data_IF_438108742627
#
_entry.id   IF_438108742627
#
_cell.length_a   1.000
_cell.length_b   1.000
_cell.length_c   1.000
_cell.angle_alpha   90.00
_cell.angle_beta   90.00
_cell.angle_gamma   90.00
#
_symmetry.space_group_name_H-M   'P 1'
#
loop_
_entity.id
_entity.type
_entity.pdbx_description
1 polymer ?
#
# COMPACT_ATOMS: atom_id res chain seq x y z
N UNK A 1 -24.05 -23.58 10.52
CA UNK A 1 -25.13 -22.59 10.86
C UNK A 1 -24.48 -21.46 11.98
N UNK A 2 -23.66 -20.78 11.75
CA UNK A 2 -23.84 -19.68 12.77
C UNK A 2 -23.52 -18.33 12.17
N UNK A 3 -24.61 -17.58 12.47
CA UNK A 3 -24.48 -16.61 12.14
C UNK A 3 -23.67 -15.36 12.75
N UNK A 4 -22.44 -14.86 12.54
CA UNK A 4 -21.94 -13.83 12.28
C UNK A 4 -22.49 -12.57 12.33
N UNK A 5 -22.99 -11.88 13.26
CA UNK A 5 -22.75 -10.40 13.00
C UNK A 5 -22.33 -9.76 13.20
N UNK A 6 -21.49 -9.25 12.07
CA UNK A 6 -20.32 -8.06 11.89
C UNK A 6 -20.94 -7.03 12.34
N UNK A 7 -21.11 -6.26 13.52
CA UNK A 7 -20.97 -5.04 14.13
C UNK A 7 -20.31 -3.73 13.35
N UNK A 8 -21.17 -3.41 12.24
CA UNK A 8 -20.30 -2.45 11.49
C UNK A 8 -20.58 -1.28 12.29
N UNK A 9 -19.19 -0.97 13.40
CA UNK A 9 -19.35 0.39 13.91
C UNK A 9 -18.85 1.28 12.67
N UNK A 10 -19.84 2.11 12.35
CA UNK A 10 -19.80 3.14 11.71
C UNK A 10 -18.85 4.08 11.95
N UNK A 11 -18.16 4.75 10.61
CA UNK A 11 -16.70 5.67 10.52
C UNK A 11 -17.45 7.04 10.80
N UNK A 12 -18.76 7.00 11.12
CA UNK A 12 -19.39 8.20 11.39
C UNK A 12 -18.89 9.09 12.44
N UNK A 13 -18.73 8.45 13.56
CA UNK A 13 -18.54 9.29 14.66
C UNK A 13 -17.49 10.29 14.54
N UNK A 14 -16.11 9.59 14.36
CA UNK A 14 -14.67 10.58 14.13
C UNK A 14 -14.99 11.97 12.88
N UNK A 15 -15.62 11.88 11.59
CA UNK A 15 -16.45 12.84 11.01
C UNK A 15 -17.11 13.76 11.86
N UNK A 16 -18.03 13.72 12.85
CA UNK A 16 -19.23 14.67 13.02
C UNK A 16 -17.79 15.40 14.34
N UNK A 17 -17.66 15.15 14.77
CA UNK A 17 -17.04 15.37 15.89
C UNK A 17 -15.56 16.13 15.27
N UNK A 18 -14.92 16.56 14.35
CA UNK A 18 -14.20 17.47 13.41
C UNK A 18 -15.02 18.45 12.93
N UNK A 19 -16.54 18.23 11.94
CA UNK A 19 -17.76 19.14 11.71
C UNK A 19 -17.56 20.08 12.68
N UNK A 20 -18.30 19.37 13.69
CA UNK A 20 -18.59 20.40 15.24
C UNK A 20 -17.93 20.96 15.73
N UNK A 21 -16.37 20.60 15.28
CA UNK A 21 -15.32 21.19 16.82
C UNK A 21 -14.82 23.01 15.65
N UNK A 22 -15.03 22.57 13.85
CA UNK A 22 -15.33 23.48 13.31
C UNK A 22 -15.94 24.34 12.83
N UNK A 23 -17.47 24.14 13.45
CA UNK A 23 -18.27 25.12 13.39
C UNK A 23 -18.61 25.66 14.93
N UNK A 24 -18.24 25.43 15.81
CA UNK A 24 -17.94 25.61 17.10
C UNK A 24 -16.89 26.88 17.41
N UNK A 25 -15.62 26.90 16.32
CA UNK A 25 -14.36 27.70 16.27
C UNK A 25 -14.81 28.83 15.35
N UNK A 26 -15.82 28.81 14.04
CA UNK A 26 -16.25 29.22 13.48
C UNK A 26 -17.04 30.61 14.01
N UNK A 27 -17.98 29.77 14.70
CA UNK A 27 -19.20 30.44 15.45
C UNK A 27 -18.56 31.54 16.55
N UNK A 28 -17.45 30.75 17.06
CA UNK A 28 -16.67 31.65 18.35
C UNK A 28 -16.24 33.36 17.94
N UNK A 29 -15.26 32.78 17.04
CA UNK A 29 -14.69 33.64 15.83
C UNK A 29 -15.63 34.89 15.57
N UNK A 30 -16.49 34.27 14.97
CA UNK A 30 -17.70 35.17 14.20
C UNK A 30 -17.64 36.31 15.79
N UNK A 31 -18.18 35.72 16.74
CA UNK A 31 -18.35 36.53 17.87
C UNK A 31 -17.86 37.12 18.56
N UNK A 32 -16.59 36.88 18.85
CA UNK A 32 -15.49 37.65 19.00
C UNK A 32 -15.55 38.82 17.89
N UNK A 33 -15.12 38.79 16.01
CA UNK A 33 -15.12 39.89 15.60
C UNK A 33 -16.48 41.01 15.66
N UNK A 34 -17.74 40.28 16.00
CA UNK A 34 -18.87 41.28 16.11
C UNK A 34 -18.63 42.01 16.97
N UNK A 35 -18.72 41.91 18.09
CA UNK A 35 -18.09 42.06 20.03
C UNK A 35 -17.19 43.33 19.79
N UNK A 36 -16.24 42.70 18.68
CA UNK A 36 -15.19 44.29 18.68
C UNK A 36 -15.62 45.41 17.42
N UNK A 37 -16.47 44.77 17.39
CA UNK A 37 -17.49 46.16 16.08
C UNK A 37 -18.42 46.79 16.93
N UNK A 38 -18.60 46.28 17.98
CA UNK A 38 -19.33 47.08 18.93
C UNK A 38 -19.46 48.45 19.14
N UNK A 39 -19.75 49.85 18.49
CA UNK A 39 -19.36 50.81 18.76
C UNK A 39 -18.69 51.38 19.88
N UNK A 40 -17.30 52.32 19.74
CA UNK A 40 -16.93 52.96 20.30
C UNK A 40 -17.42 53.84 21.57
N UNK A 41 -18.34 54.65 21.46
CA UNK A 41 -19.33 55.29 22.44
C UNK A 41 -20.15 54.78 23.37
N UNK A 42 -20.42 53.15 23.57
CA UNK A 42 -21.15 52.79 24.24
C UNK A 42 -19.71 52.03 25.73
N UNK A 43 -18.56 52.61 25.60
CA UNK A 43 -17.56 51.93 26.34
C UNK A 43 -17.34 52.99 27.16
N UNK A 44 -18.30 54.11 28.07
CA UNK A 44 -17.80 54.71 28.62
C UNK A 44 -18.27 54.57 30.65
N UNK A 45 -18.34 53.42 30.79
CA UNK A 45 -18.63 53.13 32.52
C UNK A 45 -18.29 51.57 32.62
N UNK A 46 -18.59 51.18 34.28
CA UNK A 46 -18.10 50.14 34.58
C UNK A 46 -18.03 48.90 34.27
N UNK A 47 -18.95 48.52 32.91
CA UNK A 47 -18.92 47.75 31.94
C UNK A 47 -17.37 47.17 31.56
N UNK A 48 -16.59 48.52 31.70
CA UNK A 48 -15.18 48.02 30.51
C UNK A 48 -14.39 46.95 30.96
N UNK A 49 -14.63 46.25 32.17
CA UNK A 49 -13.70 45.51 32.95
C UNK A 49 -14.16 44.18 32.55
N UNK A 50 -15.71 44.24 32.33
CA UNK A 50 -16.59 43.04 32.49
C UNK A 50 -16.68 42.53 30.55
N UNK A 51 -16.57 43.34 29.76
CA UNK A 51 -16.47 42.96 28.33
C UNK A 51 -15.12 43.05 28.13
N UNK A 52 -14.19 43.44 28.68
CA UNK A 52 -12.92 42.79 28.42
C UNK A 52 -12.88 40.92 28.69
N UNK A 53 -13.02 40.77 30.05
CA UNK A 53 -12.81 39.41 30.74
C UNK A 53 -13.49 38.76 29.81
N UNK A 54 -14.84 38.97 29.35
CA UNK A 54 -15.50 37.99 28.67
C UNK A 54 -15.03 37.83 27.12
N UNK A 55 -13.84 39.20 26.55
CA UNK A 55 -13.42 38.83 25.22
C UNK A 55 -12.49 38.13 25.68
N UNK A 56 -11.64 37.72 26.67
CA UNK A 56 -10.79 37.19 27.08
C UNK A 56 -11.02 35.96 27.26
N UNK A 57 -12.09 35.33 28.07
CA UNK A 57 -12.64 34.20 28.03
C UNK A 57 -13.02 33.77 26.71
N UNK A 58 -13.44 34.37 25.77
CA UNK A 58 -13.82 33.73 24.46
C UNK A 58 -12.54 33.39 23.59
N UNK A 59 -12.13 34.78 23.25
CA UNK A 59 -10.49 33.84 23.13
C UNK A 59 -9.43 32.88 23.41
N UNK A 60 -9.17 32.91 25.00
CA UNK A 60 -9.23 31.63 25.61
C UNK A 60 -10.04 30.05 25.07
N UNK A 61 -11.31 30.30 24.65
CA UNK A 61 -12.17 28.94 24.35
C UNK A 61 -11.53 28.73 22.91
N UNK A 62 -11.27 29.57 21.87
CA UNK A 62 -11.18 29.60 20.72
C UNK A 62 -9.49 28.83 20.28
N UNK A 63 -8.44 29.56 21.74
CA UNK A 63 -7.16 28.77 21.80
C UNK A 63 -7.20 27.25 22.10
N UNK A 64 -8.10 26.92 22.88
CA UNK A 64 -8.36 26.00 23.05
C UNK A 64 -8.75 24.80 22.48
N UNK A 65 -9.91 25.59 21.41
CA UNK A 65 -10.27 24.58 20.35
C UNK A 65 -9.54 24.68 19.23
N UNK A 66 -8.40 25.54 18.88
CA UNK A 66 -7.74 25.32 17.89
C UNK A 66 -6.85 24.07 18.13
N UNK A 67 -6.20 24.51 19.36
CA UNK A 67 -5.31 23.14 19.94
C UNK A 67 -6.01 21.61 19.79
N UNK A 68 -7.49 21.47 20.25
CA UNK A 68 -7.91 20.39 19.91
C UNK A 68 -8.08 19.93 18.49
N UNK A 69 -8.12 20.89 17.51
CA UNK A 69 -7.95 20.90 15.89
C UNK A 69 -6.90 20.77 15.46
N UNK A 70 -5.78 20.68 15.99
CA UNK A 70 -3.87 20.38 15.92
C UNK A 70 -3.64 19.28 16.10
N UNK A 71 -4.23 18.86 17.74
CA UNK A 71 -4.32 17.08 17.70
C UNK A 71 -5.27 16.39 16.84
N UNK A 72 -6.52 17.12 16.31
CA UNK A 72 -7.16 15.78 15.70
C UNK A 72 -6.32 15.98 13.96
N UNK A 73 -6.01 16.77 13.67
CA UNK A 73 -5.21 17.06 12.07
C UNK A 73 -3.85 16.46 12.73
N UNK A 74 -2.96 15.88 13.86
CA UNK A 74 -1.86 15.34 13.94
C UNK A 74 -2.10 14.12 14.13
N UNK A 75 -3.09 13.34 14.37
CA UNK A 75 -4.05 12.32 14.54
C UNK A 75 -3.61 11.80 13.44
N UNK A 76 -4.66 12.28 12.17
CA UNK A 76 -5.02 11.70 10.72
C UNK A 76 -3.57 11.88 9.87
N UNK A 77 -2.80 12.72 10.18
CA UNK A 77 -1.24 12.66 9.52
C UNK A 77 -0.52 11.42 9.98
N UNK A 78 -0.51 11.17 11.20
CA UNK A 78 0.22 10.24 11.50
C UNK A 78 -0.38 8.77 11.03
N UNK A 79 -1.56 8.74 11.21
CA UNK A 79 -2.00 7.73 10.23
C UNK A 79 -2.10 7.73 8.76
N UNK A 80 -1.96 8.38 8.19
CA UNK A 80 -1.48 8.74 6.77
C UNK A 80 0.15 7.92 6.80
N UNK A 81 1.06 8.65 7.44
CA UNK A 81 2.46 8.20 7.69
C UNK A 81 2.66 6.71 7.63
N UNK A 82 1.33 6.10 8.45
CA UNK A 82 1.47 4.54 8.58
C UNK A 82 1.16 3.74 7.16
N UNK A 83 -0.17 4.39 6.95
CA UNK A 83 -0.31 3.92 5.39
C UNK A 83 1.05 4.06 4.66
N UNK A 84 1.38 5.24 4.82
CA UNK A 84 2.61 5.01 3.65
C UNK A 84 3.31 4.52 3.78
N UNK A 85 4.02 3.90 5.03
CA UNK A 85 4.98 3.23 5.36
C UNK A 85 4.78 1.49 4.91
N UNK A 86 3.12 1.35 4.78
CA UNK A 86 2.48 -0.06 4.22
C UNK A 86 2.65 -0.09 3.01
N UNK A 87 2.38 1.23 2.43
CA UNK A 87 2.76 1.25 0.53
C UNK A 87 4.14 1.13 0.33
N UNK A 88 4.89 1.57 1.09
CA UNK A 88 6.39 1.71 0.23
C UNK A 88 6.81 0.16 0.55
N UNK A 89 6.57 -0.95 1.75
CA UNK A 89 6.46 -1.56 1.62
C UNK A 89 5.67 -2.80 0.76
N UNK A 90 4.78 -2.77 0.29
CA UNK A 90 4.40 -3.14 -0.92
C UNK A 90 5.33 -3.02 -2.13
N UNK A 91 5.22 -1.92 -2.12
CA UNK A 91 6.08 -1.37 -3.25
C UNK A 91 7.15 -2.17 -3.40
N UNK A 92 8.10 -2.38 -2.70
CA UNK A 92 9.50 -3.04 -2.27
C UNK A 92 9.15 -4.48 -2.57
N UNK A 93 8.01 -5.14 -2.20
CA UNK A 93 7.66 -6.64 -2.24
C UNK A 93 7.75 -6.87 -3.86
N UNK A 94 6.85 -5.89 -4.07
CA UNK A 94 6.16 -5.84 -6.01
C UNK A 94 7.50 -5.86 -6.77
N UNK A 95 8.43 -4.39 -6.63
CA UNK A 95 10.15 -4.63 -7.50
C UNK A 95 10.48 -5.92 -7.40
N UNK A 96 10.44 -7.04 -5.85
CA UNK A 96 11.13 -8.51 -6.06
C UNK A 96 10.43 -9.16 -6.64
N UNK A 97 9.35 -8.97 -6.66
CA UNK A 97 8.26 -10.36 -7.13
C UNK A 97 8.30 -9.97 -8.83
N UNK A 98 8.78 -8.72 -9.17
CA UNK A 98 8.39 -8.38 -10.65
C UNK A 98 9.85 -9.13 -11.32
N UNK A 99 10.69 -8.57 -10.80
CA UNK A 99 12.32 -9.37 -10.65
C UNK A 99 12.63 -10.49 -10.74
N UNK A 100 11.81 -11.28 -9.82
CA UNK A 100 11.86 -12.75 -9.24
C UNK A 100 11.05 -13.33 -10.88
N UNK A 101 9.57 -12.70 -11.41
CA UNK A 101 8.97 -13.09 -12.22
C UNK A 101 9.49 -13.73 -13.94
N UNK A 102 10.50 -12.16 -13.70
CA UNK A 102 11.41 -12.17 -14.87
C UNK A 102 13.02 -12.79 -14.83
N UNK A 103 13.25 -12.92 -13.75
CA UNK A 103 14.39 -13.81 -14.15
C UNK A 103 14.04 -15.10 -14.20
N UNK A 104 12.65 -15.60 -13.54
CA UNK A 104 12.47 -17.21 -13.93
C UNK A 104 11.81 -17.11 -15.61
N UNK A 105 11.25 -16.18 -16.15
CA UNK A 105 11.13 -16.02 -17.45
C UNK A 105 12.40 -16.39 -18.37
N UNK A 106 13.68 -15.57 -17.97
CA UNK A 106 14.48 -15.77 -18.44
C UNK A 106 15.41 -17.48 -18.28
N UNK A 107 15.29 -17.44 -17.43
CA UNK A 107 15.42 -19.29 -16.86
C UNK A 107 14.97 -20.17 -17.54
N UNK A 108 13.90 -19.85 -18.25
CA UNK A 108 13.01 -20.53 -19.01
C UNK A 108 12.93 -20.57 -20.63
N UNK A 109 13.25 -19.21 -21.21
CA UNK A 109 14.00 -19.33 -22.76
C UNK A 109 15.00 -19.92 -22.82
N UNK A 110 15.86 -20.24 -21.89
CA UNK A 110 17.04 -21.21 -21.88
C UNK A 110 16.47 -22.61 -21.96
N UNK A 111 15.44 -23.32 -22.06
CA UNK A 111 15.25 -24.56 -22.20
C UNK A 111 15.42 -24.75 -23.72
N UNK A 112 15.81 -26.12 -23.81
CA UNK A 112 16.29 -26.85 -25.06
C UNK A 112 15.34 -27.11 -26.18
N UNK A 113 14.01 -27.72 -25.64
CA UNK A 113 13.01 -28.45 -25.97
C UNK A 113 11.82 -27.52 -25.85
N UNK A 114 10.62 -27.47 -26.96
CA UNK A 114 9.06 -26.99 -26.81
C UNK A 114 9.00 -25.52 -26.71
N UNK A 115 9.66 -25.01 -26.90
CA UNK A 115 9.06 -23.28 -26.63
C UNK A 115 7.32 -23.08 -26.95
N UNK A 116 6.76 -24.12 -28.10
CA UNK A 116 5.46 -23.59 -28.74
C UNK A 116 4.19 -24.97 -28.14
N UNK A 117 4.51 -25.59 -27.43
CA UNK A 117 3.35 -25.97 -26.76
C UNK A 117 2.65 -26.10 -25.13
N UNK A 118 3.30 -25.15 -24.42
CA UNK A 118 2.84 -24.63 -23.31
C UNK A 118 2.74 -23.59 -22.95
N UNK A 119 1.27 -22.96 -22.52
CA UNK A 119 0.83 -21.84 -22.54
C UNK A 119 1.30 -20.67 -20.98
N UNK A 120 2.31 -21.63 -20.56
CA UNK A 120 3.26 -21.70 -18.84
C UNK A 120 3.67 -19.91 -19.10
N UNK A 121 4.38 -19.54 -20.59
CA UNK A 121 5.01 -18.76 -20.79
C UNK A 121 3.91 -17.63 -21.08
N UNK A 122 2.28 -17.50 -21.67
CA UNK A 122 1.82 -16.90 -21.27
C UNK A 122 1.34 -16.03 -19.68
N UNK A 123 1.23 -17.15 -19.10
CA UNK A 123 0.64 -17.22 -17.70
C UNK A 123 1.91 -16.37 -16.86
N UNK A 124 3.43 -16.51 -17.14
CA UNK A 124 4.07 -15.46 -16.84
C UNK A 124 4.05 -13.90 -16.95
N UNK A 125 3.98 -14.09 -18.32
CA UNK A 125 3.19 -12.35 -18.88
C UNK A 125 2.36 -11.97 -18.38
N UNK A 126 1.34 -12.49 -18.04
CA UNK A 126 0.03 -12.24 -17.54
C UNK A 126 0.70 -12.11 -16.07
N UNK A 127 0.90 -12.91 -15.23
CA UNK A 127 1.61 -12.68 -13.71
C UNK A 127 2.24 -11.03 -14.10
N UNK A 128 3.41 -10.92 -15.00
CA UNK A 128 3.99 -10.19 -14.76
C UNK A 128 3.13 -8.29 -14.84
N UNK A 129 2.67 -8.81 -15.81
CA UNK A 129 1.68 -7.41 -15.84
C UNK A 129 0.65 -6.76 -15.30
N UNK A 130 -0.07 -7.99 -14.23
CA UNK A 130 -1.03 -7.66 -12.88
C UNK A 130 0.23 -7.50 -12.06
N UNK A 131 1.25 -7.67 -11.81
CA UNK A 131 2.12 -7.37 -11.05
C UNK A 131 2.42 -6.04 -11.04
N UNK A 132 2.96 -5.92 -12.21
CA UNK A 132 3.28 -4.21 -12.79
C UNK A 132 1.83 -3.20 -12.64
N UNK A 133 0.82 -3.40 -12.70
CA UNK A 133 -0.93 -2.46 -12.72
C UNK A 133 -0.23 -2.53 -11.12
N UNK A 134 -0.29 -3.45 -10.66
CA UNK A 134 -0.83 -3.26 -8.76
C UNK A 134 0.35 -1.80 -8.50
N UNK A 135 1.48 -2.40 -9.05
CA UNK A 135 2.83 -1.34 -8.59
C UNK A 135 2.00 0.00 -8.90
N UNK A 136 1.75 0.12 -10.17
CA UNK A 136 1.81 1.67 -10.93
C UNK A 136 0.51 2.39 -9.74
N UNK A 137 -0.32 1.16 -9.72
CA UNK A 137 -1.59 1.58 -8.37
C UNK A 137 -1.08 2.05 -7.21
N UNK A 138 0.01 1.19 -6.30
CA UNK A 138 0.15 1.73 -5.30
C UNK A 138 1.35 2.93 -5.44
N UNK A 139 2.30 3.02 -6.63
CA UNK A 139 3.07 4.36 -6.78
C UNK A 139 1.78 5.89 -6.99
N UNK A 140 0.83 5.49 -7.40
CA UNK A 140 -0.06 6.52 -7.68
C UNK A 140 -0.69 6.86 -6.00
N UNK A 141 -0.90 5.59 -5.52
CA UNK A 141 -1.52 6.09 -4.09
C UNK A 141 -0.44 6.63 -2.99
N UNK A 142 0.71 6.51 -3.41
CA UNK A 142 1.37 6.77 -2.60
C UNK A 142 1.97 8.19 -3.02
N UNK A 143 1.78 8.63 -3.96
CA UNK A 143 1.68 10.31 -4.21
C UNK A 143 0.41 11.17 -4.07
N UNK A 144 -0.67 10.53 -3.79
CA UNK A 144 -1.78 10.91 -3.03
C UNK A 144 -1.53 11.18 -1.52
N UNK A 145 -1.49 9.81 -0.90
CA UNK A 145 -0.46 9.96 0.73
C UNK A 145 0.28 11.35 0.62
N UNK A 146 1.17 11.38 -0.04
CA UNK A 146 2.57 12.47 0.38
C UNK A 146 1.99 14.03 0.28
N UNK A 147 0.91 14.47 -1.13
CA UNK A 147 0.50 15.44 -1.27
C UNK A 147 -0.13 15.40 -0.34
N UNK A 148 -0.93 14.71 0.11
CA UNK A 148 -2.32 15.19 1.16
C UNK A 148 -1.72 15.62 2.95
N UNK A 149 -0.38 14.29 3.39
CA UNK A 149 0.42 14.76 4.39
C UNK A 149 1.19 16.40 4.31
N UNK A 150 1.47 16.54 3.00
CA UNK A 150 2.02 18.03 3.13
C UNK A 150 1.32 18.93 3.30
N UNK A 151 -0.04 18.85 2.80
CA UNK A 151 -0.86 19.97 2.79
C UNK A 151 -1.68 19.81 4.23
N UNK A 152 -1.66 19.08 5.02
CA UNK A 152 -1.91 18.92 6.38
C UNK A 152 -0.64 19.27 7.17
N UNK A 153 0.21 19.28 7.00
CA UNK A 153 1.36 19.71 7.65
C UNK A 153 1.36 21.07 7.46
N UNK A 154 1.17 21.40 6.37
CA UNK A 154 1.74 23.37 5.95
C UNK A 154 0.08 23.85 6.70
N UNK A 155 -1.05 23.41 7.08
CA UNK A 155 -2.39 23.60 7.80
C UNK A 155 -1.83 23.63 9.26
N UNK A 156 -1.31 22.68 9.67
CA UNK A 156 -0.88 22.98 11.03
C UNK A 156 0.22 23.85 11.38
N UNK A 157 0.91 23.83 10.57
CA UNK A 157 2.02 25.37 10.97
C UNK A 157 1.10 26.32 10.71
N UNK A 158 0.15 26.73 10.06
CA UNK A 158 -0.83 27.75 10.05
C UNK A 158 -1.92 27.64 10.93
N UNK A 159 -2.03 26.88 11.80
CA UNK A 159 -2.93 26.54 13.04
C UNK A 159 -2.36 27.02 14.11
N UNK A 160 -0.82 26.67 14.10
CA UNK A 160 -0.24 27.02 15.11
C UNK A 160 0.35 28.40 15.16
N UNK A 161 0.48 29.20 14.18
CA UNK A 161 0.35 30.56 14.14
C UNK A 161 -0.88 31.52 14.53
N UNK A 162 -1.79 30.79 14.09
CA UNK A 162 -2.92 31.25 14.16
C UNK A 162 -2.98 31.53 15.97
N UNK A 163 -2.98 30.23 16.72
CA UNK A 163 -2.61 30.66 17.92
C UNK A 163 -1.91 30.72 18.44
N UNK A 164 -0.97 31.22 18.20
CA UNK A 164 0.17 32.25 18.68
C UNK A 164 -0.30 34.10 18.58
N UNK A 165 -0.97 34.33 17.06
CA UNK A 165 -1.47 35.18 17.47
C UNK A 165 -2.48 35.56 18.34
N UNK A 166 -3.36 34.47 18.77
CA UNK A 166 -4.47 34.48 19.76
C UNK A 166 -4.06 35.10 21.05
N UNK A 167 -2.61 33.88 20.93
CA UNK A 167 -2.20 34.04 22.81
C UNK A 167 -1.65 35.66 22.56
N UNK A 168 -0.74 36.04 21.66
CA UNK A 168 -0.20 37.40 22.17
C UNK A 168 -1.88 38.47 22.22
N UNK A 169 -2.37 38.11 21.63
CA UNK A 169 -3.73 38.97 22.03
C UNK A 169 -4.39 39.01 23.28
N UNK A 170 -4.76 37.77 24.11
CA UNK A 170 -5.09 37.19 25.30
C UNK A 170 -3.90 38.14 26.18
N UNK A 171 -2.23 37.76 25.97
CA UNK A 171 -1.76 38.47 27.22
C UNK A 171 -1.39 40.18 27.05
N UNK A 172 -1.91 40.71 25.36
CA UNK A 172 -1.96 42.27 25.80
C UNK A 172 -3.35 42.71 26.24
N UNK A 173 -4.54 41.68 26.26
CA UNK A 173 -5.71 42.04 26.86
C UNK A 173 -5.61 41.95 28.66
N UNK A 174 -4.73 41.04 28.84
CA UNK A 174 -4.53 40.91 30.60
C UNK A 174 -3.47 41.77 30.93
N UNK A 175 -2.82 42.46 29.92
CA UNK A 175 -2.00 43.21 30.44
C UNK A 175 -2.25 44.43 30.45
N UNK A 176 -3.11 45.09 29.53
CA UNK A 176 -3.72 46.14 29.80
C UNK A 176 -5.19 46.43 30.68
N UNK A 177 -5.63 44.96 31.48
CA UNK A 177 -6.44 44.89 32.66
C UNK A 177 -5.55 45.81 33.52
N UNK A 178 -4.27 44.49 33.82
CA UNK A 178 -3.77 45.30 34.81
C UNK A 178 -3.16 46.59 35.10
N UNK A 179 -2.96 47.03 33.96
CA UNK A 179 -2.70 48.96 34.03
C UNK A 179 -3.74 49.53 33.56
N UNK A 180 -4.64 49.63 33.62
CA UNK A 180 -6.33 50.08 33.75
C UNK A 180 -6.93 49.81 35.12
N UNK A 181 -6.47 48.85 35.75
CA UNK A 181 -6.20 49.24 37.72
C UNK A 181 -5.37 50.08 38.09
N UNK A 182 -4.47 50.42 37.68
CA UNK A 182 -3.30 51.55 37.90
C UNK A 182 -3.48 52.60 37.42
N UNK A 183 -3.87 52.75 36.66
CA UNK A 183 -4.21 54.25 35.61
C UNK A 183 -4.89 54.80 35.22
N UNK A 184 -5.11 56.28 35.13
CA UNK A 184 -6.39 56.64 34.64
C UNK A 184 -6.11 57.53 33.35
N UNK A 185 -5.39 56.88 32.47
CA UNK A 185 -5.33 57.38 30.82
C UNK A 185 -5.93 56.15 29.84
N UNK A 186 -7.05 56.21 29.77
CA UNK A 186 -7.98 54.93 29.14
C UNK A 186 -7.53 55.25 27.56
N UNK A 187 -7.83 56.74 27.52
CA UNK A 187 -8.15 56.44 25.64
C UNK A 187 -7.01 56.28 24.95
N UNK A 188 -5.67 56.61 25.20
CA UNK A 188 -4.42 56.26 24.55
C UNK A 188 -3.89 54.69 24.27
N UNK A 189 -4.83 53.74 25.15
CA UNK A 189 -4.93 52.27 25.06
C UNK A 189 -6.01 51.98 24.22
N UNK A 190 -6.84 52.22 24.35
CA UNK A 190 -7.66 51.90 23.44
C UNK A 190 -7.56 51.84 21.53
N UNK A 191 -7.23 53.03 21.49
CA UNK A 191 -7.22 53.56 20.10
C UNK A 191 -5.55 52.22 19.74
N UNK A 192 -4.42 51.87 20.59
CA UNK A 192 -4.01 51.11 20.23
C UNK A 192 -4.57 49.58 20.24
N UNK A 193 -5.26 49.25 21.42
CA UNK A 193 -5.58 47.92 20.98
C UNK A 193 -6.94 47.77 19.81
N UNK A 194 -7.72 48.56 19.67
CA UNK A 194 -8.43 48.70 17.73
C UNK A 194 -7.05 48.43 16.64
N UNK A 195 -6.17 49.26 16.79
CA UNK A 195 -5.23 49.06 15.95
C UNK A 195 -4.35 47.68 15.69
N UNK A 196 -4.13 47.22 17.02
CA UNK A 196 -3.66 46.04 16.63
C UNK A 196 -4.63 45.09 16.83
N UNK A 197 -5.61 45.06 16.89
CA UNK A 197 -6.92 43.91 16.71
C UNK A 197 -7.08 43.87 14.92
N UNK A 198 -6.86 45.75 14.56
CA UNK A 198 -7.28 45.31 13.11
C UNK A 198 -6.14 45.14 12.34
N UNK A 199 -4.75 45.45 12.80
CA UNK A 199 -3.56 44.50 12.25
C UNK A 199 -2.77 43.19 12.46
N UNK A 200 -3.91 42.65 13.75
CA UNK A 200 -3.33 41.25 13.85
C UNK A 200 -4.60 40.32 13.11
N UNK A 201 -5.23 40.82 12.05
CA UNK A 201 -6.03 40.18 11.10
C UNK A 201 -5.78 40.61 9.40
N UNK A 202 -4.56 40.57 9.45
CA UNK A 202 -4.87 41.02 7.75
C UNK A 202 -5.59 40.22 6.84
N UNK A 203 -6.07 41.14 6.42
CA UNK A 203 -7.47 40.32 5.08
C UNK A 203 -6.82 39.25 4.83
N UNK A 204 -5.45 38.81 4.15
CA UNK A 204 -4.78 37.26 3.75
C UNK A 204 -5.13 36.08 4.67
N UNK A 205 -5.57 36.65 6.07
CA UNK A 205 -5.45 35.52 6.62
C UNK A 205 -7.12 35.22 7.58
N UNK A 206 -7.98 34.97 6.46
CA UNK A 206 -9.59 35.05 6.90
C UNK A 206 -9.41 33.13 7.85
N UNK A 207 -9.85 33.17 8.88
CA UNK A 207 -9.50 32.28 9.62
C UNK A 207 -10.90 30.91 9.00
N UNK A 208 -12.27 31.60 8.41
CA UNK A 208 -13.35 30.69 7.69
C UNK A 208 -12.18 30.08 6.37
N UNK A 209 -11.76 30.75 6.19
CA UNK A 209 -10.90 29.84 4.50
C UNK A 209 -9.78 28.86 5.18
N UNK A 210 -8.75 29.26 6.73
CA UNK A 210 -8.12 28.46 6.87
C UNK A 210 -8.44 27.38 6.81
N UNK A 211 -9.78 27.11 7.90
CA UNK A 211 -10.77 25.77 8.69
C UNK A 211 -11.69 25.16 7.52
N UNK A 212 -12.20 25.89 6.14
CA UNK A 212 -12.44 25.61 5.33
C UNK A 212 -11.20 24.29 4.53
N UNK A 213 -10.27 25.03 4.28
CA UNK A 213 -8.99 24.10 3.97
C UNK A 213 -8.62 23.14 4.85
N UNK A 214 -8.62 23.02 5.90
CA UNK A 214 -8.56 21.97 7.02
C UNK A 214 -9.73 20.77 6.64
N UNK A 215 -11.03 21.00 6.57
CA UNK A 215 -12.02 20.08 6.53
C UNK A 215 -11.78 19.79 5.29
N UNK A 216 -11.35 20.70 4.47
CA UNK A 216 -11.21 19.79 2.74
C UNK A 216 -10.07 18.91 2.68
N UNK A 217 -9.11 19.03 3.37
CA UNK A 217 -7.65 18.22 3.44
C UNK A 217 -7.85 17.11 4.27
N UNK A 218 -8.58 17.18 5.36
CA UNK A 218 -9.00 16.26 6.28
C UNK A 218 -10.79 14.84 5.50
N UNK A 219 -10.93 15.59 4.49
CA UNK A 219 -11.97 15.06 3.58
C UNK A 219 -11.31 14.05 2.73
N UNK A 220 -10.48 14.90 1.81
CA UNK A 220 -9.19 14.14 1.25
C UNK A 220 -8.64 13.05 1.82
N UNK A 221 -7.99 13.44 3.26
CA UNK A 221 -6.88 12.26 3.55
C UNK A 221 -8.09 11.20 4.66
N UNK A 222 -9.62 10.68 4.41
CA UNK A 222 -10.43 10.08 4.54
C UNK A 222 -10.72 9.27 2.96
N UNK A 223 -10.97 9.60 2.20
CA UNK A 223 -11.01 9.52 1.38
C UNK A 223 -10.06 8.43 0.77
N UNK A 224 -8.70 9.06 0.31
CA UNK A 224 -7.60 7.99 0.11
C UNK A 224 -7.32 7.55 1.07
N UNK A 225 -7.36 7.35 2.89
CA UNK A 225 -7.60 6.19 3.99
C UNK A 225 -8.59 4.86 3.04
N UNK A 226 -9.59 5.43 2.88
CA UNK A 226 -11.07 4.07 2.25
C UNK A 226 -10.78 3.75 0.92
N UNK A 227 -10.10 4.04 0.13
CA UNK A 227 -9.52 3.81 -1.01
C UNK A 227 -8.34 2.83 -0.83
N UNK A 228 -7.38 3.29 0.04
CA UNK A 228 -6.47 2.63 0.62
C UNK A 228 -6.93 0.97 1.41
N UNK A 229 -7.81 1.27 2.26
CA UNK A 229 -8.21 -0.36 3.00
C UNK A 229 -9.13 -0.76 2.03
N UNK A 230 -9.93 -0.38 1.28
CA UNK A 230 -10.49 -1.18 0.14
C UNK A 230 -9.42 -1.67 -0.85
N UNK A 231 -8.15 -1.07 -1.43
CA UNK A 231 -7.47 -1.64 -1.95
C UNK A 231 -6.55 -2.77 -1.56
N UNK A 232 -6.34 -2.82 -0.12
CA UNK A 232 -5.80 -3.47 0.94
C UNK A 232 -6.22 -5.01 1.31
N UNK A 233 -7.32 -5.15 1.20
CA UNK A 233 -8.28 -6.24 1.23
C UNK A 233 -8.03 -6.50 0.06
N UNK A 234 -8.66 -6.37 -0.46
CA UNK A 234 -8.91 -6.94 -2.46
C UNK A 234 -7.11 -7.49 -2.80
N UNK A 235 -6.06 -6.79 -2.34
CA UNK A 235 -4.61 -6.85 -2.95
C UNK A 235 -4.35 -8.69 -2.60
N UNK A 236 -4.27 -8.86 -1.73
CA UNK A 236 -3.85 -10.41 -1.12
C UNK A 236 -4.56 -11.30 -2.08
N UNK A 237 -6.04 -11.14 -2.40
CA UNK A 237 -6.42 -12.31 -3.09
C UNK A 237 -6.02 -12.10 -4.49
N UNK A 238 -6.03 -10.98 -5.40
CA UNK A 238 -5.39 -10.96 -6.26
C UNK A 238 -4.04 -11.28 -6.28
N UNK A 239 -3.19 -11.56 -5.66
CA UNK A 239 -1.60 -11.45 -5.81
C UNK A 239 -1.67 -13.37 -5.65
N UNK A 240 -2.43 -13.79 -5.07
CA UNK A 240 -2.74 -15.05 -4.27
C UNK A 240 -3.73 -15.85 -5.78
N UNK A 241 -4.68 -15.49 -6.35
CA UNK A 241 -5.15 -16.41 -7.32
C UNK A 241 -4.50 -15.66 -9.03
N UNK A 242 -3.85 -14.96 -9.17
CA UNK A 242 -2.62 -14.88 -9.61
C UNK A 242 -1.38 -15.94 -9.79
N UNK A 243 -0.75 -16.12 -8.23
CA UNK A 243 -0.03 -17.23 -8.21
C UNK A 243 -0.07 -18.59 -8.31
N UNK A 244 -1.64 -18.82 -7.95
CA UNK A 244 -2.31 -19.94 -7.71
C UNK A 244 -2.29 -20.75 -9.24
N UNK A 245 -2.58 -20.14 -9.55
CA UNK A 245 -2.80 -20.02 -11.50
C UNK A 245 -1.39 -20.48 -12.33
N UNK A 246 -0.57 -19.42 -11.75
CA UNK A 246 1.08 -19.98 -12.28
C UNK A 246 1.26 -20.92 -11.42
N UNK A 247 1.47 -21.25 -10.46
CA UNK A 247 1.52 -22.60 -9.65
C UNK A 247 0.81 -23.88 -10.63
N UNK A 248 -0.57 -23.66 -10.59
CA UNK A 248 -0.93 -25.07 -11.29
C UNK A 248 -0.81 -25.27 -12.62
N UNK A 249 -0.40 -24.30 -13.63
CA UNK A 249 0.52 -24.55 -14.54
C UNK A 249 1.02 -24.50 -14.95
N UNK A 250 2.41 -24.62 -14.02
CA UNK A 250 3.75 -24.92 -13.86
C UNK A 250 3.90 -26.76 -13.58
N UNK A 251 3.06 -26.88 -12.58
CA UNK A 251 2.96 -28.13 -12.44
C UNK A 251 2.12 -29.04 -13.12
N UNK A 252 0.67 -28.50 -13.88
CA UNK A 252 -0.19 -29.51 -14.76
C UNK A 252 0.38 -29.67 -15.81
N UNK A 253 1.19 -28.42 -16.84
CA UNK A 253 1.60 -27.64 -18.07
C UNK A 253 2.82 -28.02 -17.99
N UNK A 254 3.58 -28.07 -17.50
CA UNK A 254 4.93 -28.78 -17.89
C UNK A 254 6.02 -29.33 -16.88
N UNK A 255 5.53 -29.41 -15.55
CA UNK A 255 6.33 -30.58 -15.00
C UNK A 255 5.50 -32.16 -15.23
N UNK A 256 4.70 -32.07 -14.79
CA UNK A 256 3.58 -33.42 -15.39
C UNK A 256 4.16 -33.85 -16.74
N UNK A 257 4.27 -32.93 -18.18
CA UNK A 257 4.41 -33.22 -18.91
C UNK A 257 5.78 -33.74 -19.14
N UNK A 258 6.62 -33.00 -18.72
CA UNK A 258 8.12 -33.33 -18.95
C UNK A 258 8.52 -34.84 -18.23
N UNK A 259 8.13 -34.87 -16.78
CA UNK A 259 7.80 -35.71 -16.42
C UNK A 259 7.66 -37.22 -17.06
N UNK A 260 6.41 -37.11 -17.81
CA UNK A 260 5.99 -38.38 -19.13
C UNK A 260 6.37 -38.27 -19.79
N UNK A 261 7.16 -37.26 -20.47
CA UNK A 261 8.24 -37.41 -21.16
C UNK A 261 9.33 -38.28 -21.09
N UNK A 262 9.86 -37.93 -20.17
CA UNK A 262 11.36 -38.02 -19.38
C UNK A 262 10.62 -39.87 -19.30
N UNK A 263 9.59 -40.35 -18.73
CA UNK A 263 9.28 -41.80 -18.45
C UNK A 263 9.01 -42.33 -19.66
N UNK A 264 8.51 -42.11 -20.52
CA UNK A 264 8.38 -42.73 -22.03
C UNK A 264 9.82 -42.59 -22.59
N UNK A 265 10.64 -41.62 -22.76
CA UNK A 265 11.83 -42.12 -23.29
C UNK A 265 12.85 -42.52 -22.40
N UNK A 266 12.84 -43.11 -21.09
CA UNK A 266 12.96 -44.43 -20.44
C UNK A 266 12.76 -45.06 -20.91
N UNK A 267 11.52 -45.40 -20.98
CA UNK A 267 10.75 -46.96 -21.74
C UNK A 267 12.13 -47.41 -22.60
N UNK A 268 11.57 -46.33 -23.34
CA UNK A 268 11.86 -46.35 -25.27
C UNK A 268 13.16 -46.97 -25.24
N UNK A 269 14.16 -45.90 -24.60
CA UNK A 269 15.76 -46.57 -24.21
C UNK A 269 15.93 -47.88 -23.93
N UNK A 270 15.20 -48.03 -22.74
CA UNK A 270 15.11 -49.93 -22.31
C UNK A 270 14.98 -50.83 -23.13
N UNK A 271 13.58 -50.82 -23.83
CA UNK A 271 13.80 -51.57 -25.05
C UNK A 271 14.22 -51.62 -26.26
N UNK A 272 14.95 -50.46 -26.49
CA UNK A 272 15.84 -50.55 -27.55
C UNK A 272 17.49 -50.99 -27.17
N UNK A 273 17.39 -50.78 -25.84
CA UNK A 273 18.84 -51.59 -25.20
C UNK A 273 18.61 -53.34 -25.42
N UNK A 274 17.23 -53.51 -24.86
CA UNK A 274 16.97 -55.08 -24.89
C UNK A 274 17.01 -55.68 -26.70
N UNK A 275 16.16 -55.05 -27.26
CA UNK A 275 16.70 -55.10 -28.48
C UNK A 275 17.68 -55.06 -29.69
N UNK A 276 18.62 -54.27 -28.65
CA UNK A 276 19.73 -54.49 -29.79
C UNK A 276 21.26 -55.41 -28.98
N UNK A 277 20.71 -55.97 -27.65
CA UNK A 277 21.15 -57.19 -27.03
C UNK A 277 21.03 -58.34 -27.86
N UNK A 278 19.31 -58.80 -28.21
CA UNK A 278 19.21 -59.78 -28.35
C UNK A 278 19.77 -59.36 -30.52
N UNK A 279 19.49 -58.79 -30.98
CA UNK A 279 20.71 -58.32 -32.22
C UNK A 279 21.67 -58.80 -32.04
N UNK A 280 22.43 -58.68 -31.43
CA UNK A 280 23.73 -58.75 -30.66
C UNK A 280 23.88 -60.17 -30.66
N UNK A 281 22.91 -60.97 -29.72
CA UNK A 281 23.43 -62.62 -29.74
C UNK A 281 22.68 -63.28 -31.00
N UNK A 282 21.52 -62.55 -32.17
CA UNK A 282 21.46 -63.23 -33.10
C UNK A 282 22.52 -63.16 -34.59
N UNK A 283 23.23 -62.12 -34.30
CA UNK A 283 24.34 -61.38 -35.21
C UNK A 283 25.63 -62.63 -34.96
N UNK A 284 25.69 -63.20 -33.89
CA UNK A 284 26.89 -64.13 -33.27
C UNK A 284 26.36 -65.43 -33.62
N UNK A 285 25.14 -65.66 -33.64
CA UNK A 285 24.72 -66.99 -34.12
C UNK A 285 24.71 -67.15 -35.36
N UNK A 286 24.22 -66.33 -36.47
CA UNK A 286 24.58 -66.50 -37.80
C UNK A 286 25.74 -66.32 -38.36
N UNK A 287 26.84 -65.52 -37.43
CA UNK A 287 28.58 -65.19 -37.83
C UNK A 287 28.98 -67.10 -37.86
N UNK A 288 28.10 -67.79 -37.40
CA UNK A 288 28.80 -69.59 -37.43
C UNK A 288 28.21 -70.11 -38.25
N UNK A 289 27.62 -69.64 -39.24
CA UNK A 289 26.86 -70.42 -40.66
C UNK A 289 27.75 -69.45 -41.43
N UNK A 290 28.65 -70.28 -42.45
CA UNK A 290 29.16 -69.70 -43.36
C UNK A 290 29.02 -69.21 -44.74
N UNK A 291 27.37 -69.91 -45.31
CA UNK A 291 26.94 -69.34 -46.26
C UNK A 291 26.09 -68.37 -46.38
N UNK A 292 25.85 -67.57 -44.86
CA UNK A 292 24.78 -67.01 -44.99
C UNK A 292 25.45 -64.73 -44.28
N UNK A 293 26.30 -65.01 -45.46
CA UNK A 293 27.24 -63.38 -45.41
C UNK A 293 25.95 -62.73 -45.87
N UNK A 294 25.15 -62.46 -46.72
CA UNK A 294 24.22 -61.35 -46.81
C UNK A 294 23.10 -60.88 -45.49
N UNK A 295 22.54 -62.29 -44.87
CA UNK A 295 22.22 -62.11 -44.30
C UNK A 295 22.67 -61.38 -42.74
N UNK A 296 23.66 -61.77 -42.80
CA UNK A 296 24.82 -61.08 -41.65
C UNK A 296 25.16 -59.51 -41.76
N UNK A 297 25.09 -59.42 -42.95
CA UNK A 297 25.61 -58.32 -43.31
C UNK A 297 24.20 -57.16 -43.11
N UNK A 298 22.66 -57.49 -42.92
CA UNK A 298 21.24 -56.66 -42.99
C UNK A 298 21.37 -56.62 -41.77
N UNK A 299 21.85 -57.82 -41.08
CA UNK A 299 21.68 -57.76 -39.80
C UNK A 299 22.74 -57.05 -38.73
N UNK A 300 23.50 -56.49 -38.88
CA UNK A 300 24.53 -55.91 -38.56
C UNK A 300 24.13 -54.05 -39.10
N UNK A 301 23.76 -53.92 -40.39
CA UNK A 301 23.62 -52.43 -40.93
C UNK A 301 22.29 -52.14 -40.24
N UNK A 302 20.76 -53.19 -39.78
CA UNK A 302 20.09 -53.31 -38.97
C UNK A 302 20.40 -52.88 -37.27
N UNK A 303 21.33 -53.53 -36.74
CA UNK A 303 22.23 -53.19 -35.60
C UNK A 303 22.98 -51.54 -35.03
N UNK A 304 23.32 -50.92 -36.54
CA UNK A 304 24.01 -50.16 -36.79
C UNK A 304 23.15 -48.99 -36.60
N UNK A 305 22.00 -48.95 -37.21
CA UNK A 305 20.76 -47.81 -37.30
C UNK A 305 20.11 -48.06 -35.60
N UNK A 306 19.72 -48.88 -35.11
CA UNK A 306 19.48 -49.19 -33.89
C UNK A 306 20.36 -48.63 -32.89
N UNK A 307 21.37 -48.51 -33.04
CA UNK A 307 22.84 -47.80 -31.88
C UNK A 307 22.79 -46.59 -32.49
N UNK A 308 22.52 -45.90 -33.38
CA UNK A 308 22.70 -44.78 -34.35
C UNK A 308 20.81 -43.73 -33.58
N UNK A 309 19.88 -44.95 -33.44
CA UNK A 309 18.46 -44.49 -32.78
C UNK A 309 18.67 -44.29 -31.38
N UNK A 310 19.06 -45.12 -30.81
CA UNK A 310 19.45 -45.55 -29.35
C UNK A 310 20.26 -43.63 -28.85
N UNK A 311 21.55 -43.34 -29.40
CA UNK A 311 22.35 -42.34 -29.32
C UNK A 311 21.08 -41.04 -29.80
N UNK A 312 20.02 -40.87 -30.34
CA UNK A 312 19.58 -39.95 -30.78
C UNK A 312 18.70 -39.78 -29.51
N UNK A 313 18.19 -40.64 -29.31
CA UNK A 313 16.74 -41.38 -28.18
C UNK A 313 17.79 -40.93 -26.94
N UNK A 314 18.95 -41.26 -26.69
CA UNK A 314 19.85 -40.86 -25.03
C UNK A 314 19.60 -39.05 -25.31
N UNK A 315 20.05 -38.65 -26.16
CA UNK A 315 20.37 -36.87 -26.80
C UNK A 315 19.09 -36.26 -25.70
N UNK A 316 17.76 -36.81 -26.43
CA UNK A 316 17.01 -36.49 -26.67
C UNK A 316 16.40 -36.19 -24.85
N UNK A 317 16.26 -37.65 -24.45
CA UNK A 317 16.42 -37.92 -22.82
C UNK A 317 17.18 -36.94 -21.90
N UNK A 318 18.53 -36.69 -22.25
CA UNK A 318 19.32 -35.60 -21.35
C UNK A 318 18.62 -34.45 -22.06
N UNK A 319 18.18 -34.03 -22.52
CA UNK A 319 17.15 -32.05 -22.90
C UNK A 319 16.53 -32.62 -21.86
N UNK A 320 15.61 -33.22 -22.37
CA UNK A 320 14.10 -33.26 -21.18
C UNK A 320 14.25 -33.48 -19.78
N UNK A 321 15.67 -34.40 -19.36
CA UNK A 321 15.67 -34.23 -18.45
C UNK A 321 16.24 -32.74 -17.39
N UNK A 322 16.68 -32.21 -18.41
CA UNK A 322 17.32 -30.84 -17.97
C UNK A 322 16.45 -29.56 -18.15
N UNK A 323 15.76 -29.86 -18.86
CA UNK A 323 14.28 -29.06 -19.24
C UNK A 323 13.25 -29.01 -17.83
N UNK A 324 13.36 -30.53 -17.63
CA UNK A 324 12.21 -30.82 -16.45
C UNK A 324 13.25 -30.42 -14.87
N UNK A 325 14.08 -30.35 -14.59
CA UNK A 325 15.44 -29.85 -13.45
C UNK A 325 15.18 -28.60 -13.74
N UNK A 326 15.11 -27.63 -14.53
CA UNK A 326 14.97 -26.44 -14.95
C UNK A 326 13.92 -25.90 -14.52
N UNK A 327 12.58 -26.43 -14.70
CA UNK A 327 10.68 -26.22 -13.98
C UNK A 327 11.01 -26.79 -12.58
N UNK A 328 11.61 -27.19 -12.65
CA UNK A 328 11.50 -27.97 -10.63
C UNK A 328 12.35 -27.04 -9.82
N UNK A 329 13.44 -26.18 -10.06
CA UNK A 329 13.90 -25.16 -9.91
C UNK A 329 13.45 -23.84 -10.13
N UNK A 330 12.42 -23.48 -11.19
CA UNK A 330 11.71 -22.74 -11.30
C UNK A 330 10.72 -22.72 -9.82
N UNK A 331 9.74 -23.88 -9.40
CA UNK A 331 8.90 -24.02 -8.54
C UNK A 331 9.23 -23.80 -7.42
N UNK A 332 11.16 -24.33 -7.05
CA UNK A 332 11.30 -23.51 -5.89
C UNK A 332 11.73 -22.38 -5.38
N UNK A 333 11.84 -22.09 -6.07
CA UNK A 333 12.51 -20.28 -6.09
C UNK A 333 11.10 -19.36 -6.00
N UNK A 334 10.00 -19.78 -6.85
CA UNK A 334 8.50 -19.44 -6.72
C UNK A 334 7.57 -19.66 -5.11
N UNK A 335 8.04 -21.15 -4.79
CA UNK A 335 7.70 -21.68 -3.09
C UNK A 335 8.18 -20.51 -2.33
N UNK A 336 9.68 -20.31 -2.46
CA UNK A 336 10.51 -19.61 -1.54
C UNK A 336 9.81 -18.39 -1.61
N UNK A 337 9.78 -17.30 -2.67
CA UNK A 337 9.41 -16.44 -2.41
C UNK A 337 8.36 -15.71 -2.07
N UNK A 338 6.88 -16.85 -2.28
CA UNK A 338 6.05 -16.98 -1.93
C UNK A 338 5.90 -17.14 -0.18
N UNK A 339 6.64 -17.68 0.94
CA UNK A 339 6.71 -17.97 1.66
C UNK A 339 7.48 -16.59 2.56
N UNK A 340 7.91 -15.75 1.80
CA UNK A 340 8.60 -14.46 2.30
C UNK A 340 7.42 -13.55 2.46
N UNK A 341 5.82 -13.86 2.15
CA UNK A 341 5.05 -12.49 1.82
C UNK A 341 4.88 -12.19 3.47
N UNK A 342 4.74 -11.15 3.84
CA UNK A 342 4.07 -10.96 5.07
C UNK A 342 3.20 -10.08 4.40
N UNK A 343 1.56 -10.40 4.11
CA UNK A 343 0.37 -9.65 3.96
C UNK A 343 0.48 -8.63 5.33
N UNK A 344 0.32 -7.20 4.84
CA UNK A 344 -0.37 -6.10 5.99
C UNK A 344 -1.26 -6.54 6.64
N UNK A 345 -2.48 -7.68 6.03
CA UNK A 345 -3.74 -7.79 6.84
C UNK A 345 -3.74 -8.04 8.48
N UNK A 346 -2.77 -8.58 9.03
CA UNK A 346 -2.42 -8.22 10.29
C UNK A 346 -2.23 -7.40 10.82
N UNK A 347 -1.81 -5.95 9.78
CA UNK A 347 -1.60 -4.95 10.93
C UNK A 347 -2.76 -3.88 10.72
N UNK A 348 -3.50 -3.54 10.10
CA UNK A 348 -4.27 -2.66 9.67
C UNK A 348 -5.28 -3.40 10.55
N UNK A 349 -5.72 -4.59 11.25
CA UNK A 349 -6.99 -4.28 11.94
C UNK A 349 -6.48 -3.92 13.53
N UNK A 350 -5.38 -3.61 14.54
CA UNK A 350 -5.41 -3.21 15.77
C UNK A 350 -5.75 -1.43 15.82
N UNK A 351 -5.43 -0.76 14.78
CA UNK A 351 -6.33 0.65 14.67
C UNK A 351 -7.52 0.96 14.47
N UNK A 352 -8.16 0.40 14.43
CA UNK A 352 -9.68 0.35 14.45
C UNK A 352 -10.21 0.47 15.96
N UNK A 353 -9.85 -0.16 17.17
CA UNK A 353 -10.09 -0.70 18.42
C UNK A 353 -9.98 0.05 19.60
N UNK A 354 -8.91 1.64 19.11
CA UNK A 354 -8.26 2.27 20.21
C UNK A 354 -9.80 2.82 20.24
N UNK A 355 -10.45 2.63 21.17
CA UNK A 355 -11.91 3.47 22.02
C UNK A 355 -11.00 4.62 22.60
N UNK A 356 -11.19 5.46 21.99
CA UNK A 356 -10.72 6.92 23.05
C UNK A 356 -11.06 7.04 24.15
N UNK A 357 -10.15 7.15 25.46
CA UNK A 357 -10.72 7.46 26.85
C UNK A 357 -12.29 7.98 26.85
N UNK A 358 -13.21 7.94 27.16
CA UNK A 358 -14.53 9.19 27.48
C UNK A 358 -13.81 10.10 28.09
N UNK A 359 -13.43 11.18 28.01
CA UNK A 359 -13.07 11.99 28.83
C UNK A 359 -14.60 12.42 29.50
N UNK A 360 -14.65 11.30 30.68
CA UNK A 360 -15.58 11.39 31.50
C UNK A 360 -15.44 13.25 32.42
N UNK A 361 -16.56 14.18 32.05
CA UNK A 361 -16.29 15.28 32.97
C UNK A 361 -16.46 15.65 34.27
N UNK A 362 -15.29 15.65 34.77
CA UNK A 362 -15.43 16.01 36.27
C UNK A 362 -15.09 17.24 35.88
N UNK A 363 -16.95 17.77 36.85
CA UNK A 363 -16.87 19.11 37.30
C UNK A 363 -16.64 19.77 37.97
#
# INVERSE_FOLDING_TARGET
MTDSTRNSRSPTSSSNRFENLICQIRLLSQSILRNVQLDPVLVHSVTHGHVMFTQAKSVAIVVKKLRELIQLTHMVTNHLVRYQHIVERLLHDFRRDIQSSESCRILREKRVTQRSLDNVQDVFLAEHNVMRHLKCIMDKQLHRINSVNQVLTNLRGNLSYLIDQHMSLLDDVLRTRRLLHSSTNDARLESKLANYLNEAYPNEWNPNILLKNIETAHDQANRVRMDLVDLLDRLPRVVRDTQNTLYHSLIGNSVNILQDSVKATLTELSQRKAENRCRGVECRLRAQDPNNSEALKSVRDKSYELAKSKSQLHQVHTRLNRDMQTELQLLRLRRRENNKRIFPCAIVYPLCNSSFPSLTSRT
#
